data_IF_250633012472
#
_entry.id   IF_250633012472
#
_cell.length_a   1.000
_cell.length_b   1.000
_cell.length_c   1.000
_cell.angle_alpha   90.00
_cell.angle_beta   90.00
_cell.angle_gamma   90.00
#
_symmetry.space_group_name_H-M   'P 1'
#
loop_
_entity.id
_entity.type
_entity.pdbx_description
1 polymer ?
#
# COMPACT_ATOMS: atom_id res chain seq x y z
N UNK A 1 -21.04 -2.59 -4.49
CA UNK A 1 -20.18 -3.00 -5.63
C UNK A 1 -18.76 -3.80 -4.70
N UNK A 2 -18.67 -5.11 -4.01
CA UNK A 2 -17.61 -5.44 -3.53
C UNK A 2 -17.06 -6.22 -4.63
N UNK A 3 -16.89 -6.43 -5.43
CA UNK A 3 -16.28 -7.31 -5.94
C UNK A 3 -15.12 -7.17 -6.10
N UNK A 4 -14.55 -5.98 -7.02
CA UNK A 4 -12.98 -5.29 -7.01
C UNK A 4 -12.32 -5.30 -6.61
N UNK A 5 -13.17 -4.60 -5.22
CA UNK A 5 -11.67 -4.71 -4.09
C UNK A 5 -11.06 -6.14 -3.53
N UNK A 6 -11.72 -7.25 -3.58
CA UNK A 6 -11.09 -8.47 -3.67
C UNK A 6 -10.32 -8.61 -4.95
N UNK A 7 -10.45 -8.12 -5.80
CA UNK A 7 -9.79 -8.88 -7.63
C UNK A 7 -8.73 -8.12 -7.36
N UNK A 8 -8.44 -6.41 -6.79
CA UNK A 8 -7.76 -5.75 -6.82
C UNK A 8 -6.58 -6.51 -5.65
N UNK A 9 -6.88 -6.89 -4.34
CA UNK A 9 -6.31 -7.27 -3.24
C UNK A 9 -5.36 -8.31 -3.68
N UNK A 10 -5.84 -9.36 -4.88
CA UNK A 10 -5.39 -10.56 -5.06
C UNK A 10 -4.48 -9.82 -6.48
N UNK A 11 -4.39 -8.95 -7.21
CA UNK A 11 -3.50 -8.38 -7.58
C UNK A 11 -2.20 -7.86 -7.43
N UNK A 12 -2.68 -7.13 -6.52
CA UNK A 12 -1.34 -6.35 -5.33
C UNK A 12 -0.61 -7.40 -4.93
N UNK A 13 -1.22 -8.35 -4.10
CA UNK A 13 -0.78 -9.72 -3.40
C UNK A 13 0.08 -10.45 -4.68
N UNK A 14 -0.21 -10.76 -5.53
CA UNK A 14 0.52 -11.20 -6.77
C UNK A 14 1.47 -10.50 -7.22
N UNK A 15 1.43 -9.51 -7.57
CA UNK A 15 2.57 -8.37 -7.68
C UNK A 15 3.81 -8.14 -6.93
N UNK A 16 3.04 -8.27 -5.51
CA UNK A 16 4.02 -8.72 -4.26
C UNK A 16 4.93 -9.99 -4.18
N UNK A 17 4.27 -10.82 -4.44
CA UNK A 17 4.50 -12.46 -4.90
C UNK A 17 5.81 -12.48 -6.02
N UNK A 18 5.84 -11.85 -7.58
CA UNK A 18 6.81 -11.71 -8.09
C UNK A 18 7.86 -10.50 -7.88
N UNK A 19 7.70 -9.22 -7.00
CA UNK A 19 8.19 -8.28 -6.79
C UNK A 19 7.95 -7.71 -5.26
N UNK A 20 8.37 -8.26 -4.12
CA UNK A 20 8.20 -8.15 -2.93
C UNK A 20 8.82 -6.80 -2.53
N UNK A 21 9.47 -6.10 -2.86
CA UNK A 21 10.22 -4.60 -3.24
C UNK A 21 8.94 -3.61 -4.15
N UNK A 22 8.18 -4.03 -4.25
CA UNK A 22 7.14 -2.72 -5.14
C UNK A 22 6.75 -1.89 -4.41
N UNK A 23 7.39 -1.15 -3.94
CA UNK A 23 6.09 0.17 -3.12
C UNK A 23 5.22 0.39 -3.40
N UNK A 24 4.61 0.26 -5.26
CA UNK A 24 3.25 0.82 -5.81
C UNK A 24 2.20 -0.28 -5.30
N UNK A 25 2.62 -1.82 -4.97
CA UNK A 25 2.01 -2.30 -4.74
C UNK A 25 1.87 -2.91 -3.14
N UNK A 26 2.38 -2.29 -2.55
CA UNK A 26 1.97 -1.92 -0.98
C UNK A 26 1.23 -1.04 -1.09
N UNK A 27 1.66 0.09 -1.55
CA UNK A 27 1.05 1.48 -1.28
C UNK A 27 -0.72 1.42 -1.45
N UNK A 28 -0.83 0.46 -2.75
CA UNK A 28 -2.37 0.08 -3.13
C UNK A 28 -3.36 -0.77 -2.56
N UNK A 29 -2.12 -2.14 -2.06
CA UNK A 29 -2.67 -3.01 -1.45
C UNK A 29 -3.19 -2.28 0.39
N UNK A 30 -2.33 -1.00 0.69
CA UNK A 30 -2.86 -0.43 1.88
C UNK A 30 -3.65 -0.27 1.69
N UNK A 31 -4.08 0.89 1.14
CA UNK A 31 -5.59 1.74 0.72
C UNK A 31 -6.31 0.61 0.32
N UNK A 32 -6.77 -0.51 -0.17
CA UNK A 32 -7.59 -1.82 -0.62
C UNK A 32 -8.05 -2.29 0.92
N UNK A 33 -7.54 -2.50 2.07
CA UNK A 33 -7.32 -3.39 2.78
C UNK A 33 -7.48 -2.27 3.97
N UNK A 34 -7.25 -0.73 4.08
CA UNK A 34 -7.44 -0.17 5.03
C UNK A 34 -8.49 0.16 5.68
N UNK A 35 -9.99 -0.52 5.68
CA UNK A 35 -10.62 -0.44 6.18
C UNK A 35 -11.72 -2.26 6.92
N UNK A 36 -10.79 -2.70 6.15
CA UNK A 36 -10.61 -4.60 6.87
C UNK A 36 -10.01 -5.13 7.45
N UNK A 37 -8.87 -4.48 7.19
CA UNK A 37 -7.49 -5.07 7.83
C UNK A 37 -6.67 -3.73 8.58
N UNK A 38 -6.95 -2.87 9.60
CA UNK A 38 -5.91 -1.69 9.59
C UNK A 38 -4.48 -1.71 9.97
N UNK A 39 -4.51 -2.84 10.86
CA UNK A 39 -3.38 -3.13 11.39
C UNK A 39 -2.70 -3.80 10.01
N UNK A 40 -2.54 -4.37 9.20
CA UNK A 40 -1.88 -5.04 7.77
C UNK A 40 -2.13 -3.62 7.10
N UNK A 41 -2.71 -3.12 7.09
CA UNK A 41 -2.93 -1.85 5.70
C UNK A 41 -1.47 -0.83 6.51
N UNK A 42 -1.63 -0.45 7.88
CA UNK A 42 -0.35 0.41 8.30
C UNK A 42 1.04 -0.21 8.05
N UNK A 43 0.67 -1.61 8.08
CA UNK A 43 2.33 -2.26 7.78
C UNK A 43 2.67 -1.95 6.18
N UNK A 44 1.49 -2.30 5.51
CA UNK A 44 1.79 -2.04 3.82
C UNK A 44 2.40 -0.35 3.36
N UNK A 45 1.56 0.39 4.35
CA UNK A 45 2.19 1.75 4.21
C UNK A 45 3.60 2.35 4.35
N UNK A 46 3.69 1.77 5.61
CA UNK A 46 5.28 1.77 6.38
C UNK A 46 6.10 1.16 5.61
N UNK A 47 6.47 -0.20 5.13
CA UNK A 47 6.89 -0.80 4.03
C UNK A 47 6.77 0.29 2.55
N UNK A 48 5.59 1.09 2.20
CA UNK A 48 5.79 2.00 1.16
C UNK A 48 7.20 3.20 1.05
N UNK A 49 6.51 3.67 2.37
CA UNK A 49 7.73 4.45 2.76
C UNK A 49 9.48 3.99 2.93
N UNK A 50 9.13 3.29 3.83
CA UNK A 50 10.68 2.66 3.15
C UNK A 50 11.47 2.60 1.95
N UNK A 51 10.27 2.09 1.43
CA UNK A 51 11.00 1.80 -0.19
C UNK A 51 11.09 2.76 -1.26
N UNK A 52 10.19 4.39 -0.60
CA UNK A 52 10.24 5.18 -1.41
C UNK A 52 11.55 6.06 -0.79
N UNK A 53 11.74 6.23 0.18
CA UNK A 53 12.84 6.82 0.89
C UNK A 53 14.20 7.28 0.00
N UNK A 54 14.22 6.50 -0.53
CA UNK A 54 15.61 6.15 -2.19
C UNK A 54 15.14 6.44 -3.23
N UNK A 55 13.68 6.86 -3.49
CA UNK A 55 13.05 7.02 -4.68
C UNK A 55 12.57 8.49 -5.07
N UNK A 56 13.65 9.67 -6.13
CA UNK A 56 13.09 10.53 -5.87
C UNK A 56 11.70 10.55 -6.93
N UNK A 57 10.46 10.24 -6.79
CA UNK A 57 9.48 10.71 -7.83
C UNK A 57 8.19 10.54 -7.34
N UNK A 58 7.90 9.90 -5.74
CA UNK A 58 6.59 9.38 -5.26
C UNK A 58 6.22 10.53 -4.35
N UNK A 59 6.87 11.49 -4.48
CA UNK A 59 6.21 12.49 -3.06
C UNK A 59 4.59 12.59 -2.71
N UNK A 60 3.74 12.95 -3.81
CA UNK A 60 2.34 12.61 -3.34
C UNK A 60 1.97 11.56 -3.14
N UNK A 61 2.27 10.41 -3.09
CA UNK A 61 1.57 8.85 -2.38
C UNK A 61 2.76 8.92 -1.30
N UNK A 62 3.43 9.68 -1.06
CA UNK A 62 4.55 9.57 0.11
C UNK A 62 3.91 10.53 0.66
N UNK A 63 3.25 11.76 0.79
CA UNK A 63 2.49 12.34 1.28
C UNK A 63 1.19 11.69 1.80
N UNK A 64 0.55 10.91 0.72
CA UNK A 64 -0.63 9.93 1.40
C UNK A 64 -0.59 9.50 2.46
N UNK A 65 0.34 8.70 2.29
CA UNK A 65 0.24 7.56 2.98
C UNK A 65 1.09 7.79 4.45
N UNK A 66 1.82 9.21 4.61
CA UNK A 66 1.85 9.88 5.70
C UNK A 66 1.08 10.07 6.22
N UNK A 67 -0.28 10.38 5.30
CA UNK A 67 -1.42 11.45 6.15
C UNK A 67 -2.76 9.86 6.87
N UNK A 68 -2.23 9.30 5.71
CA UNK A 68 -3.26 8.01 6.38
C UNK A 68 -2.91 7.24 7.73
N UNK A 69 -1.27 7.34 7.84
CA UNK A 69 -0.66 6.84 9.02
C UNK A 69 -1.14 7.81 10.08
N UNK A 70 -1.13 9.08 10.08
CA UNK A 70 -1.45 10.09 11.01
C UNK A 70 -2.97 9.63 11.50
N UNK A 71 -3.96 8.82 10.62
CA UNK A 71 -4.96 8.79 11.01
C UNK A 71 -5.46 7.03 11.87
N UNK A 72 -4.60 6.19 11.60
CA UNK A 72 -5.05 5.36 12.06
C UNK A 72 -4.55 5.51 13.65
#
# INVERSE_FOLDING_TARGET
FKKDAQRAIEEFENSLKLNPDSALAHFYLGVQIQNSAPSSSRRHFQTFLRLTRDQPGQHKLIQKAEKILKKF
#
